data_IF_022956377843
#
_entry.id   IF_022956377843
#
_cell.length_a   1.000
_cell.length_b   1.000
_cell.length_c   1.000
_cell.angle_alpha   90.00
_cell.angle_beta   90.00
_cell.angle_gamma   90.00
#
_symmetry.space_group_name_H-M   'P 1'
#
loop_
_entity.id
_entity.type
_entity.pdbx_description
1 polymer ?
#
# COMPACT_ATOMS: atom_id res chain seq x y z
N UNK A 1 5.31 -3.03 -8.86
CA UNK A 1 4.01 -3.92 -9.22
C UNK A 1 4.03 -4.98 -8.07
N UNK A 2 4.82 -6.82 -8.72
CA UNK A 2 4.70 -7.19 -7.48
C UNK A 2 4.69 -6.82 -5.76
N UNK A 3 6.07 -6.01 -5.71
CA UNK A 3 5.84 -5.71 -4.29
C UNK A 3 4.64 -4.55 -3.57
N UNK A 4 4.26 -4.01 -4.69
CA UNK A 4 3.22 -3.13 -4.69
C UNK A 4 1.97 -3.69 -4.45
N UNK A 5 1.59 -4.78 -4.75
CA UNK A 5 0.55 -5.57 -4.49
C UNK A 5 0.85 -6.35 -2.86
N UNK A 6 2.19 -6.64 -2.63
CA UNK A 6 2.59 -7.65 -1.65
C UNK A 6 2.03 -6.84 -0.17
N UNK A 7 1.97 -5.34 -0.31
CA UNK A 7 1.75 -4.88 0.97
C UNK A 7 0.51 -4.75 1.58
N UNK A 8 -0.19 -4.61 0.49
CA UNK A 8 -1.93 -4.62 0.81
C UNK A 8 -2.34 -6.69 1.42
N UNK A 9 -1.52 -7.43 0.50
CA UNK A 9 -1.64 -8.80 1.38
C UNK A 9 -1.43 -8.95 2.50
N UNK A 10 -0.41 -8.43 2.71
CA UNK A 10 0.38 -8.55 3.90
C UNK A 10 -0.48 -7.51 4.81
N UNK A 11 -0.56 -6.57 4.92
CA UNK A 11 -1.54 -5.79 5.79
C UNK A 11 -2.84 -5.92 6.28
N UNK A 12 -3.54 -6.72 4.66
CA UNK A 12 -4.78 -7.68 5.18
C UNK A 12 -4.99 -9.00 5.82
N UNK A 13 -3.91 -9.69 5.55
CA UNK A 13 -3.73 -10.75 6.96
C UNK A 13 -3.45 -10.38 8.10
N UNK A 14 -2.39 -9.15 8.40
CA UNK A 14 -1.51 -9.37 9.56
C UNK A 14 -1.97 -8.26 10.09
N UNK A 15 -2.75 -7.28 9.99
CA UNK A 15 -2.43 -6.14 10.35
C UNK A 15 -1.64 -5.18 9.87
N UNK A 16 -1.52 -4.36 11.53
CA UNK A 16 -0.55 -3.63 11.66
C UNK A 16 0.19 -2.81 10.86
N UNK A 17 1.53 -2.29 10.91
CA UNK A 17 2.30 -1.62 9.91
C UNK A 17 3.32 -1.58 9.24
N UNK A 18 2.80 -1.41 7.97
CA UNK A 18 3.72 -1.25 6.98
C UNK A 18 4.44 -0.30 6.63
N UNK A 19 5.99 -0.24 6.29
CA UNK A 19 6.44 0.88 5.51
C UNK A 19 8.15 0.63 4.91
N UNK A 20 7.55 1.41 3.60
CA UNK A 20 9.33 0.83 2.89
C UNK A 20 10.24 0.93 3.41
N UNK A 21 11.46 0.25 2.96
CA UNK A 21 12.62 0.27 3.51
C UNK A 21 13.57 1.49 3.46
N UNK A 22 12.75 2.46 3.14
CA UNK A 22 13.77 4.20 2.71
C UNK A 22 12.60 4.87 3.34
N UNK A 23 11.77 4.32 4.33
CA UNK A 23 11.20 5.52 5.44
C UNK A 23 11.82 5.15 6.17
N UNK A 24 12.08 6.57 6.96
CA UNK A 24 12.90 7.43 8.24
C UNK A 24 11.74 7.50 9.12
N UNK A 25 11.87 6.94 10.38
CA UNK A 25 10.84 7.07 11.46
C UNK A 25 11.80 8.08 12.37
N UNK A 26 11.11 9.55 11.99
CA UNK A 26 11.29 10.32 12.87
C UNK A 26 10.98 10.97 14.34
N UNK A 27 9.73 10.47 14.58
CA UNK A 27 8.92 10.29 15.79
C UNK A 27 8.36 8.94 15.91
N UNK A 28 7.97 8.87 17.42
CA UNK A 28 7.45 7.66 17.33
C UNK A 28 6.15 7.23 16.82
N UNK A 29 5.24 6.34 16.41
CA UNK A 29 4.34 5.83 16.01
C UNK A 29 3.16 5.65 16.78
N UNK A 30 3.43 5.25 18.18
CA UNK A 30 2.81 4.79 19.26
C UNK A 30 1.26 5.69 19.15
N UNK A 31 1.34 7.05 18.89
CA UNK A 31 0.34 8.03 18.55
C UNK A 31 -1.07 6.93 17.66
N UNK A 32 -0.41 6.77 16.39
CA UNK A 32 -1.12 6.56 15.56
C UNK A 32 -1.99 5.10 15.64
N UNK A 33 -1.34 3.90 16.86
CA UNK A 33 -1.90 2.67 16.98
C UNK A 33 -3.13 2.89 17.62
N UNK A 34 -3.91 3.58 18.15
CA UNK A 34 -5.32 4.00 18.56
C UNK A 34 -6.20 4.02 17.19
N UNK A 35 -5.55 4.19 16.11
CA UNK A 35 -6.59 4.38 14.85
C UNK A 35 -6.83 2.73 14.24
N UNK A 36 -8.28 2.24 13.20
CA UNK A 36 -8.07 1.59 12.70
C UNK A 36 -7.36 1.20 11.41
N UNK A 37 -6.76 2.36 10.80
CA UNK A 37 -6.52 2.90 9.58
C UNK A 37 -5.83 4.00 9.53
N UNK A 38 -4.58 4.02 9.31
CA UNK A 38 -3.98 5.41 8.80
C UNK A 38 -3.13 5.01 7.44
N UNK A 39 -3.53 6.17 6.59
CA UNK A 39 -2.99 6.56 5.16
C UNK A 39 -2.21 7.69 5.19
N UNK A 40 -0.95 8.01 4.82
CA UNK A 40 -0.86 9.45 4.54
C UNK A 40 -1.04 10.31 3.46
N UNK A 41 -1.30 11.02 3.72
CA UNK A 41 -1.90 12.03 2.54
C UNK A 41 -0.89 12.34 1.43
N UNK A 42 -1.44 12.10 -0.02
CA UNK A 42 -0.59 12.65 -0.49
C UNK A 42 -1.00 13.91 -1.20
N UNK A 43 -0.03 15.52 -1.96
CA UNK A 43 -0.50 16.46 -2.06
C UNK A 43 -0.30 16.20 -4.14
N UNK A 44 -1.07 16.28 -5.34
CA UNK A 44 -2.26 17.49 -4.38
C UNK A 44 -3.48 16.41 -3.86
N UNK A 45 -3.46 15.19 -4.76
CA UNK A 45 -4.92 14.37 -3.89
C UNK A 45 -4.04 12.56 -3.96
N UNK A 46 -5.04 12.18 -3.13
CA UNK A 46 -4.62 10.74 -2.78
C UNK A 46 -3.64 11.06 -1.50
N UNK A 47 -3.59 9.59 -1.33
CA UNK A 47 -2.47 8.67 -0.37
C UNK A 47 -1.83 7.70 -0.83
N UNK A 48 -0.69 8.04 -0.04
CA UNK A 48 0.77 7.38 0.17
C UNK A 48 0.34 5.78 0.75
N UNK A 49 1.29 4.85 -0.14
CA UNK A 49 0.94 3.29 0.40
C UNK A 49 2.54 3.32 0.77
N UNK A 50 3.12 4.28 0.93
CA UNK A 50 4.88 4.08 1.21
C UNK A 50 4.96 3.89 2.74
N UNK A 51 3.77 3.89 3.69
CA UNK A 51 3.70 3.99 5.27
C UNK A 51 1.78 3.52 5.23
N UNK A 52 1.43 2.44 5.69
CA UNK A 52 0.05 2.33 6.09
C UNK A 52 0.03 1.60 7.50
N UNK A 53 -0.99 1.39 8.24
CA UNK A 53 -0.92 1.23 9.10
C UNK A 53 -2.93 0.51 9.08
N UNK A 54 -3.23 -0.61 9.49
CA UNK A 54 -4.70 -1.11 9.60
C UNK A 54 -4.80 -2.16 10.35
N UNK A 55 -5.55 -2.24 11.23
CA UNK A 55 -6.11 -3.55 12.01
C UNK A 55 -6.24 -4.71 11.30
N UNK A 56 -6.32 -6.03 11.58
CA UNK A 56 -6.63 -6.86 10.31
C UNK A 56 -8.18 -7.25 10.15
N UNK A 57 -8.27 -7.41 8.77
CA UNK A 57 -9.32 -7.88 8.35
C UNK A 57 -10.36 -6.12 7.92
N UNK A 58 -9.81 -5.32 7.87
CA UNK A 58 -10.31 -3.61 7.37
C UNK A 58 -10.47 -3.96 6.61
N UNK A 59 -11.77 -3.29 6.13
CA UNK A 59 -12.62 -3.29 5.17
C UNK A 59 -12.04 -2.59 3.84
N UNK A 60 -11.43 -1.89 4.05
CA UNK A 60 -10.96 -1.15 2.91
C UNK A 60 -9.55 -2.15 1.87
N UNK A 61 -8.73 -2.43 3.06
CA UNK A 61 -7.67 -3.61 2.42
C UNK A 61 -8.12 -4.47 1.83
N UNK A 62 -9.08 -5.53 2.36
CA UNK A 62 -10.42 -6.40 1.20
C UNK A 62 -10.55 -5.96 0.64
N UNK A 63 -11.07 -4.75 0.14
CA UNK A 63 -11.33 -4.10 -1.19
C UNK A 63 -10.72 -3.99 -1.75
N UNK A 64 -9.04 -3.49 -1.44
CA UNK A 64 -7.70 -3.17 -2.11
C UNK A 64 -7.32 -4.46 -2.86
N UNK A 65 -7.19 -5.80 -2.11
CA UNK A 65 -6.82 -7.14 -2.40
C UNK A 65 -7.59 -7.29 -3.38
N UNK A 66 -8.88 -7.33 -2.98
CA UNK A 66 -10.12 -8.21 -4.18
C UNK A 66 -9.94 -7.06 -5.36
N UNK A 67 -9.31 -5.93 -5.65
CA UNK A 67 -9.36 -5.42 -6.58
C UNK A 67 -8.31 -4.74 -7.72
N UNK A 68 -6.93 -5.88 -7.28
CA UNK A 68 -5.73 -5.87 -7.75
C UNK A 68 -5.71 -6.47 -9.31
N UNK A 69 -6.35 -7.27 -9.43
CA UNK A 69 -6.61 -8.48 -10.58
C UNK A 69 -6.99 -6.71 -11.86
N UNK A 70 -8.60 -6.44 -11.15
CA UNK A 70 -8.45 -5.26 -12.23
C UNK A 70 -7.58 -4.17 -12.25
N UNK A 71 -7.40 -4.37 -11.37
CA UNK A 71 -6.26 -2.75 -11.20
C UNK A 71 -4.76 -2.76 -12.49
N UNK A 72 -4.03 -4.61 -12.12
CA UNK A 72 -3.46 -4.68 -13.09
C UNK A 72 -3.24 -4.61 -14.42
N UNK A 73 -4.86 -5.62 -14.96
CA UNK A 73 -5.73 -5.35 -16.41
C UNK A 73 -5.54 -3.48 -16.90
N UNK A 74 -5.53 -3.00 -15.93
CA UNK A 74 -5.87 -1.68 -16.50
C UNK A 74 -4.44 -0.97 -16.26
N UNK A 75 -3.93 -0.78 -15.74
CA UNK A 75 -2.45 -0.57 -15.67
C UNK A 75 -1.19 -1.21 -16.06
N UNK A 76 -1.09 -2.15 -16.09
CA UNK A 76 0.09 -3.52 -15.98
C UNK A 76 0.58 -3.41 -17.17
N UNK A 77 -0.16 -2.37 -18.41
CA UNK A 77 0.33 -2.89 -19.39
C UNK A 77 0.68 -1.03 -19.95
N UNK A 78 0.39 -0.36 -19.23
CA UNK A 78 0.93 0.82 -19.56
C UNK A 78 2.05 1.35 -19.88
N UNK A 79 3.33 0.26 -19.79
CA UNK A 79 4.39 0.44 -20.08
C UNK A 79 4.73 0.86 -21.63
N UNK A 80 5.28 2.26 -21.99
CA UNK A 80 5.99 2.40 -23.08
C UNK A 80 7.24 1.52 -23.69
N UNK A 81 6.79 1.15 -25.07
CA UNK A 81 7.49 0.23 -26.12
C UNK A 81 9.01 -0.09 -25.99
N UNK A 82 10.06 1.03 -25.14
CA UNK A 82 11.36 1.03 -24.87
C UNK A 82 11.61 0.94 -23.09
N UNK A 83 10.30 0.78 -22.74
CA UNK A 83 10.40 0.41 -20.99
C UNK A 83 10.68 -0.98 -20.85
N UNK A 84 12.04 -1.72 -20.98
CA UNK A 84 12.21 -3.11 -20.54
C UNK A 84 12.34 -3.11 -18.59
N UNK A 85 10.79 -3.79 -17.90
CA UNK A 85 11.50 -4.19 -16.57
C UNK A 85 11.79 -5.63 -16.50
N UNK A 86 13.47 -5.56 -15.79
CA UNK A 86 14.16 -6.97 -15.56
C UNK A 86 13.10 -7.26 -14.72
N UNK A 87 12.79 -8.67 -14.88
CA UNK A 87 11.92 -9.85 -14.26
C UNK A 87 12.95 -10.43 -13.96
#
# INVERSE_FOLDING_TARGET
QRVDAARYVILREFGGLYADLDVWCLRSVEPLLDSEVVLPRTTPFGVSNQFMLAVPGHALLEHAVASLPRAFEKWGRVWPRHLRVLT
#
